data_IF_543226871489
#
_entry.id   IF_543226871489
#
_cell.length_a   1.000
_cell.length_b   1.000
_cell.length_c   1.000
_cell.angle_alpha   90.00
_cell.angle_beta   90.00
_cell.angle_gamma   90.00
#
_symmetry.space_group_name_H-M   'P 1'
#
loop_
_entity.id
_entity.type
_entity.pdbx_description
1 polymer ?
#
# COMPACT_ATOMS: atom_id res chain seq x y z
N UNK A 1 17.95 24.13 -2.86
CA UNK A 1 16.93 24.05 -3.05
C UNK A 1 16.51 23.79 -4.11
N UNK A 2 15.61 22.62 -3.89
CA UNK A 2 14.71 21.44 -5.04
C UNK A 2 14.39 22.21 -5.98
N UNK A 3 14.63 22.03 -7.22
CA UNK A 3 14.34 22.85 -8.19
C UNK A 3 12.66 21.72 -9.09
N UNK A 4 11.88 22.29 -8.53
CA UNK A 4 10.07 21.78 -8.98
C UNK A 4 10.76 22.26 -10.69
N UNK A 5 9.83 21.62 -11.72
CA UNK A 5 9.08 21.21 -12.54
C UNK A 5 8.10 22.97 -12.68
N UNK A 6 8.15 23.68 -14.06
CA UNK A 6 6.97 24.47 -14.03
C UNK A 6 5.32 23.97 -13.80
N UNK A 7 5.11 22.67 -13.73
CA UNK A 7 4.06 21.91 -13.42
C UNK A 7 3.67 22.16 -11.92
N UNK A 8 4.99 21.37 -11.22
CA UNK A 8 4.93 21.28 -9.76
C UNK A 8 5.15 22.89 -9.26
N UNK A 9 5.20 23.73 -10.07
CA UNK A 9 5.31 25.06 -9.20
C UNK A 9 4.00 25.81 -9.56
N UNK A 10 3.49 25.53 -10.79
CA UNK A 10 1.86 25.78 -10.26
C UNK A 10 0.87 25.32 -9.46
N UNK A 11 1.08 23.95 -9.59
CA UNK A 11 0.60 23.22 -8.09
C UNK A 11 0.41 23.53 -6.65
N UNK A 12 2.02 23.88 -6.34
CA UNK A 12 2.27 24.80 -5.22
C UNK A 12 1.88 25.94 -4.99
N UNK A 13 1.49 26.88 -6.17
CA UNK A 13 1.04 28.27 -6.24
C UNK A 13 -0.57 27.64 -6.17
N UNK A 14 -1.09 27.13 -6.52
CA UNK A 14 -2.51 26.55 -6.45
C UNK A 14 -2.84 26.25 -4.74
N UNK A 15 -2.27 25.46 -4.41
CA UNK A 15 -2.08 25.25 -2.83
C UNK A 15 -2.01 26.03 -2.21
N UNK A 16 -1.08 26.71 -2.41
CA UNK A 16 -0.64 28.56 -1.00
C UNK A 16 -1.79 29.22 -0.94
N UNK A 17 -2.40 29.50 -2.69
CA UNK A 17 -2.98 30.07 -3.14
C UNK A 17 -4.71 29.58 -1.94
N UNK A 18 -4.84 27.97 -2.20
CA UNK A 18 -6.25 27.70 -1.54
C UNK A 18 -5.53 27.73 -0.10
N UNK A 19 -4.63 27.72 0.26
CA UNK A 19 -4.20 28.05 1.95
C UNK A 19 -4.65 29.30 2.65
N UNK A 20 -4.17 30.12 1.45
CA UNK A 20 -4.68 31.51 1.69
C UNK A 20 -6.10 32.13 2.51
N UNK A 21 -6.95 31.16 1.42
CA UNK A 21 -7.82 31.48 1.16
C UNK A 21 -8.93 31.13 2.73
N UNK A 22 -8.27 30.33 3.37
CA UNK A 22 -8.88 29.86 4.64
C UNK A 22 -9.89 28.83 4.63
N UNK A 23 -9.55 27.20 4.02
CA UNK A 23 -9.95 26.23 3.40
C UNK A 23 -11.12 26.15 4.73
N UNK A 24 -12.44 25.76 4.32
CA UNK A 24 -13.76 25.43 5.21
C UNK A 24 -14.61 27.06 5.37
N UNK A 25 -14.12 28.42 4.92
CA UNK A 25 -14.80 29.16 5.37
C UNK A 25 -14.83 30.40 3.89
N UNK A 26 -15.84 30.89 4.25
CA UNK A 26 -16.01 32.17 3.15
C UNK A 26 -16.43 31.79 1.89
N UNK A 27 -17.30 30.02 1.83
CA UNK A 27 -16.96 29.83 0.82
C UNK A 27 -15.83 28.95 -0.04
N UNK A 28 -14.55 28.58 0.36
CA UNK A 28 -13.48 28.26 0.05
C UNK A 28 -13.50 27.05 0.55
N UNK A 29 -13.54 25.89 -0.83
CA UNK A 29 -13.75 24.40 -0.21
C UNK A 29 -12.63 23.88 0.29
N UNK A 30 -12.89 23.25 1.58
CA UNK A 30 -11.73 22.53 2.60
C UNK A 30 -11.10 21.32 2.48
N UNK A 31 -11.38 20.82 0.91
CA UNK A 31 -10.50 19.51 0.37
C UNK A 31 -9.55 20.37 -0.84
N UNK A 32 -8.29 20.05 -1.28
CA UNK A 32 -7.48 20.09 -2.29
C UNK A 32 -7.07 18.72 -2.64
N UNK A 33 -7.12 18.79 -3.85
CA UNK A 33 -7.16 17.20 -4.59
C UNK A 33 -5.60 17.20 -5.38
N UNK A 34 -4.78 17.24 -5.20
CA UNK A 34 -3.38 17.20 -5.73
C UNK A 34 -3.17 15.53 -6.16
N UNK A 35 -3.87 15.81 -7.24
CA UNK A 35 -3.34 14.24 -8.50
C UNK A 35 -2.27 14.58 -9.08
N UNK A 36 -1.35 13.09 -9.65
CA UNK A 36 -0.80 13.04 -10.15
C UNK A 36 -0.09 11.19 -10.21
N UNK A 37 0.77 11.31 -11.47
CA UNK A 37 1.24 9.81 -12.00
C UNK A 37 1.96 9.37 -10.98
N UNK A 38 2.70 8.52 -11.03
CA UNK A 38 3.64 7.64 -10.00
C UNK A 38 4.91 8.35 -10.83
N UNK A 39 5.92 8.70 -9.84
CA UNK A 39 7.11 9.65 -10.39
C UNK A 39 6.86 11.03 -10.01
N UNK A 40 5.82 11.93 -10.52
CA UNK A 40 5.60 12.87 -10.54
C UNK A 40 6.05 14.00 -9.67
N UNK A 41 6.49 13.42 -8.45
CA UNK A 41 6.62 13.99 -7.44
C UNK A 41 5.40 14.81 -6.16
N UNK A 42 4.86 14.18 -5.74
CA UNK A 42 3.61 13.91 -5.07
C UNK A 42 3.66 14.58 -3.27
N UNK A 43 4.62 12.97 -3.14
CA UNK A 43 4.96 13.11 -1.62
C UNK A 43 5.88 14.16 -1.32
N UNK A 44 6.88 14.61 -2.48
CA UNK A 44 8.21 15.93 -2.49
C UNK A 44 7.41 16.95 -2.14
N UNK A 45 6.12 17.52 -2.70
CA UNK A 45 5.27 18.14 -3.01
C UNK A 45 4.59 18.58 -1.36
N UNK A 46 4.45 18.07 -1.15
CA UNK A 46 3.46 17.84 0.26
C UNK A 46 4.45 17.86 1.43
N UNK A 47 5.43 17.25 1.69
CA UNK A 47 6.18 17.57 2.06
C UNK A 47 6.68 18.58 2.09
N UNK A 48 7.20 19.73 0.97
CA UNK A 48 7.20 21.03 1.01
C UNK A 48 6.24 22.17 1.50
N UNK A 49 4.96 22.03 0.78
CA UNK A 49 3.72 22.44 1.66
C UNK A 49 3.57 22.34 2.95
N UNK A 50 3.67 21.15 3.86
CA UNK A 50 3.97 21.41 5.08
C UNK A 50 4.85 22.17 5.98
N UNK A 51 6.43 21.78 5.21
CA UNK A 51 7.09 22.96 5.73
C UNK A 51 6.36 24.14 5.99
N UNK A 52 5.84 24.60 4.80
CA UNK A 52 5.46 26.24 5.18
C UNK A 52 4.19 26.68 5.73
N UNK A 53 3.24 25.76 6.30
CA UNK A 53 2.57 25.46 7.32
C UNK A 53 2.44 26.07 8.52
N UNK A 54 1.95 27.21 9.42
CA UNK A 54 2.39 27.81 10.54
C UNK A 54 1.45 27.04 11.37
N UNK A 55 2.02 26.09 12.10
CA UNK A 55 1.39 24.85 13.03
C UNK A 55 1.76 23.42 12.47
N UNK A 56 1.06 22.54 13.27
CA UNK A 56 1.16 21.16 13.21
C UNK A 56 0.39 20.49 11.81
N UNK A 57 1.03 20.02 10.97
CA UNK A 57 0.44 19.20 9.99
C UNK A 57 0.97 18.01 10.03
N UNK A 58 -0.62 17.05 9.83
CA UNK A 58 -0.52 15.37 10.16
C UNK A 58 -0.41 14.72 8.91
N UNK A 59 0.06 13.79 8.47
CA UNK A 59 0.74 12.74 7.08
C UNK A 59 -0.50 11.74 7.87
N UNK A 60 -1.10 10.94 6.70
CA UNK A 60 -2.02 9.86 7.20
C UNK A 60 -1.95 8.98 5.29
N UNK A 61 -2.19 8.09 5.73
CA UNK A 61 -2.43 7.05 4.60
C UNK A 61 -3.23 6.31 4.96
N UNK A 62 -4.48 5.59 3.88
CA UNK A 62 -5.05 4.26 3.72
C UNK A 62 -4.39 3.52 4.75
N UNK A 63 -3.35 2.83 4.28
CA UNK A 63 -2.85 1.62 4.45
C UNK A 63 -1.71 1.91 5.75
N UNK A 64 -1.35 1.39 6.68
CA UNK A 64 -0.10 1.23 7.68
C UNK A 64 1.21 1.38 6.61
N UNK A 65 1.30 0.29 5.18
CA UNK A 65 2.35 0.22 4.40
C UNK A 65 2.69 1.56 3.90
N UNK A 66 1.50 2.68 3.32
CA UNK A 66 1.56 3.54 2.67
C UNK A 66 2.09 4.61 3.49
N UNK A 67 1.59 4.84 4.95
CA UNK A 67 1.78 5.69 5.91
C UNK A 67 3.71 5.37 6.26
N UNK A 68 3.91 4.12 6.23
CA UNK A 68 5.63 3.66 6.11
C UNK A 68 6.27 4.89 5.08
N UNK A 69 5.58 3.95 4.05
CA UNK A 69 6.48 4.55 2.73
C UNK A 69 6.72 6.56 3.04
N UNK A 70 5.56 7.14 3.31
CA UNK A 70 5.49 8.25 3.77
C UNK A 70 6.56 8.90 4.41
N UNK A 71 6.72 8.20 5.38
CA UNK A 71 7.42 8.24 6.79
C UNK A 71 9.16 8.34 6.14
N UNK A 72 9.45 7.09 5.13
CA UNK A 72 10.91 6.88 4.77
C UNK A 72 10.85 8.29 3.54
N UNK A 73 9.81 8.84 3.08
CA UNK A 73 10.07 9.92 2.33
C UNK A 73 9.96 11.26 2.90
N UNK A 74 10.46 11.21 4.69
CA UNK A 74 10.50 12.64 5.25
C UNK A 74 8.89 13.01 5.61
N UNK A 75 8.23 12.42 5.74
CA UNK A 75 7.31 12.76 6.40
C UNK A 75 6.87 11.97 7.56
N UNK A 76 7.11 13.14 8.94
CA UNK A 76 7.57 12.28 9.75
C UNK A 76 5.81 12.18 10.80
N UNK A 77 6.06 11.22 11.25
CA UNK A 77 4.79 10.45 11.90
C UNK A 77 3.28 10.08 11.31
N UNK A 78 3.74 9.96 10.14
CA UNK A 78 2.43 9.22 9.23
C UNK A 78 1.96 8.79 9.64
N UNK A 79 0.51 8.38 9.80
CA UNK A 79 0.13 7.57 10.03
C UNK A 79 -0.99 6.27 9.35
N UNK A 80 -1.50 5.99 9.87
CA UNK A 80 -2.97 5.23 8.99
C UNK A 80 -4.55 6.19 9.39
N UNK A 81 -5.13 6.66 8.00
CA UNK A 81 -6.41 8.10 8.63
C UNK A 81 -6.76 7.29 10.06
N UNK A 82 -7.38 5.35 10.03
CA UNK A 82 -8.20 5.10 11.37
C UNK A 82 -7.06 5.32 12.13
N UNK A 83 -6.14 5.46 12.40
CA UNK A 83 -5.46 5.81 13.86
C UNK A 83 -5.59 7.54 14.02
N UNK A 84 -5.43 8.15 13.07
CA UNK A 84 -5.46 9.61 13.19
C UNK A 84 -7.17 9.91 13.54
N UNK A 85 -8.17 9.46 13.41
CA UNK A 85 -9.33 9.84 13.40
C UNK A 85 -9.85 8.51 14.40
N UNK A 86 -9.79 7.78 14.76
CA UNK A 86 -10.46 6.66 15.64
C UNK A 86 -9.86 6.16 16.62
N UNK A 87 -10.66 5.95 17.93
CA UNK A 87 -10.22 5.23 18.69
C UNK A 87 -11.04 3.67 18.29
N UNK A 88 -10.17 2.62 19.11
CA UNK A 88 -10.97 1.33 19.57
C UNK A 88 -12.06 1.39 19.79
N UNK A 89 -13.23 0.84 19.63
CA UNK A 89 -13.72 0.25 20.56
C UNK A 89 -13.87 -1.17 21.26
N UNK A 90 -13.59 -1.46 22.29
CA UNK A 90 -14.10 -2.63 22.29
C UNK A 90 -15.45 -3.48 22.49
N UNK A 91 -15.35 -3.96 21.39
CA UNK A 91 -16.80 -5.12 21.36
C UNK A 91 -16.24 -6.26 20.44
N UNK A 92 -17.37 -6.95 20.49
CA UNK A 92 -17.42 -8.74 20.72
C UNK A 92 -16.76 -9.40 19.22
N UNK A 93 -17.23 -8.05 18.25
CA UNK A 93 -17.79 -8.80 16.76
C UNK A 93 -16.84 -8.59 16.00
N UNK A 94 -16.74 -9.48 14.77
CA UNK A 94 -16.01 -9.36 13.32
C UNK A 94 -15.14 -8.45 13.17
N UNK A 95 -15.72 -6.81 13.08
CA UNK A 95 -14.80 -6.07 12.23
C UNK A 95 -14.75 -4.96 13.97
N UNK A 96 -13.20 -4.87 13.95
CA UNK A 96 -13.21 -3.65 15.09
C UNK A 96 -14.04 -2.81 14.84
N UNK A 97 -14.51 -2.03 16.02
CA UNK A 97 -15.82 -1.33 16.08
C UNK A 97 -14.72 -0.20 16.10
N UNK A 98 -15.25 0.71 15.68
CA UNK A 98 -14.23 2.50 15.59
C UNK A 98 -15.39 3.11 15.70
N UNK A 99 -15.41 4.27 16.89
CA UNK A 99 -16.08 5.55 17.37
C UNK A 99 -14.99 6.83 16.93
N UNK A 100 -15.38 7.86 16.12
CA UNK A 100 -15.17 8.72 16.03
C UNK A 100 -14.47 9.29 17.77
N UNK A 101 -13.06 9.97 17.76
CA UNK A 101 -12.43 10.66 18.52
C UNK A 101 -11.99 12.19 18.64
N UNK A 102 -12.99 12.64 19.73
CA UNK A 102 -13.13 14.25 19.05
C UNK A 102 -12.05 14.84 19.64
N UNK A 103 -10.82 13.88 20.45
CA UNK A 103 -9.63 14.75 21.21
C UNK A 103 -8.55 14.23 20.10
N UNK A 104 -8.99 13.65 18.89
CA UNK A 104 -8.20 12.83 17.56
C UNK A 104 -7.31 13.82 17.51
N UNK A 105 -5.64 13.10 17.07
CA UNK A 105 -4.58 13.85 16.33
C UNK A 105 -5.29 14.89 15.43
N UNK A 106 -5.90 14.57 14.33
CA UNK A 106 -6.64 15.48 13.74
C UNK A 106 -7.56 16.46 13.99
N UNK A 107 -8.10 16.75 15.36
CA UNK A 107 -8.20 18.06 15.78
C UNK A 107 -7.66 19.11 15.93
N UNK A 108 -6.23 18.98 16.09
CA UNK A 108 -5.20 19.77 16.68
C UNK A 108 -4.34 20.28 15.06
N UNK A 109 -4.75 19.40 14.38
CA UNK A 109 -4.14 19.96 13.06
C UNK A 109 -4.33 21.46 12.18
N UNK A 110 -3.37 21.98 11.23
CA UNK A 110 -3.55 23.01 10.80
C UNK A 110 -3.81 22.27 9.74
N UNK A 111 -3.26 21.67 8.87
CA UNK A 111 -3.33 21.08 7.71
C UNK A 111 -3.33 19.38 8.13
N UNK A 112 -4.28 18.41 7.46
CA UNK A 112 -3.87 17.46 7.20
C UNK A 112 -3.96 16.70 5.20
N UNK A 113 -2.60 15.93 5.33
CA UNK A 113 -2.00 15.49 4.38
C UNK A 113 -2.66 14.19 3.66
N UNK A 114 -3.05 13.24 3.04
CA UNK A 114 -3.91 12.31 2.13
C UNK A 114 -3.19 11.54 1.62
N UNK A 115 -2.33 10.47 1.91
CA UNK A 115 -2.13 9.73 0.38
C UNK A 115 -2.52 8.68 0.04
N UNK A 116 -2.37 8.12 -1.16
CA UNK A 116 -3.22 7.17 -1.37
C UNK A 116 -5.02 7.21 -1.30
N UNK A 117 -5.65 8.47 -1.34
CA UNK A 117 -6.66 8.91 -1.51
C UNK A 117 -7.95 7.86 -1.76
N UNK A 118 -7.24 7.20 -3.28
CA UNK A 118 -8.14 6.20 -3.83
C UNK A 118 -8.33 5.03 -3.00
N UNK A 119 -8.65 4.71 -1.64
CA UNK A 119 -8.50 3.89 -1.13
C UNK A 119 -9.51 4.33 0.13
N UNK A 120 -9.81 5.74 0.24
CA UNK A 120 -11.00 6.04 0.87
C UNK A 120 -12.55 5.99 0.40
N UNK A 121 -12.98 5.10 1.25
CA UNK A 121 -14.80 5.23 1.02
C UNK A 121 -15.30 6.45 1.25
N UNK A 122 -16.85 6.64 1.42
CA UNK A 122 -17.55 7.35 1.78
C UNK A 122 -17.77 7.67 2.93
N UNK A 123 -17.90 6.81 4.02
CA UNK A 123 -17.89 6.94 5.51
C UNK A 123 -16.75 7.70 6.07
N UNK A 124 -15.43 7.23 5.56
CA UNK A 124 -14.27 7.29 6.17
C UNK A 124 -13.68 8.74 6.18
N UNK A 125 -14.32 9.25 4.57
CA UNK A 125 -14.39 11.14 4.38
C UNK A 125 -14.87 11.80 4.71
N UNK A 126 -16.23 11.34 5.29
CA UNK A 126 -17.35 12.40 5.99
C UNK A 126 -16.18 12.58 7.28
N UNK A 127 -15.92 11.37 7.99
CA UNK A 127 -15.54 11.47 9.28
C UNK A 127 -14.29 12.46 9.37
N UNK A 128 -13.23 11.93 8.21
CA UNK A 128 -12.08 13.30 8.17
C UNK A 128 -12.50 14.16 8.18
N UNK A 129 -13.44 14.67 7.32
CA UNK A 129 -14.56 16.00 7.22
C UNK A 129 -15.09 16.67 8.65
N UNK A 130 -15.11 15.79 9.60
CA UNK A 130 -16.22 16.16 10.96
C UNK A 130 -15.39 17.19 11.73
N UNK A 131 -13.70 17.03 11.42
CA UNK A 131 -12.63 17.69 12.30
C UNK A 131 -12.44 19.22 11.46
N UNK A 132 -13.30 19.80 10.79
CA UNK A 132 -13.16 20.94 10.11
C UNK A 132 -11.86 21.82 10.21
N UNK A 133 -11.06 20.54 9.23
CA UNK A 133 -9.36 20.96 9.14
C UNK A 133 -9.21 20.81 7.60
N UNK A 134 -7.94 21.09 6.90
CA UNK A 134 -8.19 21.49 5.34
C UNK A 134 -7.24 20.56 5.22
N UNK A 135 -7.70 19.56 4.39
CA UNK A 135 -7.87 18.41 3.45
C UNK A 135 -6.70 18.26 2.46
N UNK A 136 -5.09 18.49 2.21
CA UNK A 136 -4.57 18.01 1.14
C UNK A 136 -4.49 16.03 0.41
N UNK A 137 -5.71 16.27 -0.31
CA UNK A 137 -5.46 14.82 -0.99
C UNK A 137 -4.68 14.30 -1.60
N UNK A 138 -3.94 13.24 -1.83
CA UNK A 138 -2.38 13.01 -2.93
C UNK A 138 -3.40 11.85 -3.52
N UNK A 139 -3.35 11.37 -4.99
CA UNK A 139 -3.94 10.32 -5.50
C UNK A 139 -3.42 9.97 -6.84
N UNK A 140 -3.34 9.23 -7.13
CA UNK A 140 -2.73 8.46 -8.47
C UNK A 140 -4.49 8.01 -9.54
N UNK A 141 -5.19 8.46 -10.15
CA UNK A 141 -6.23 8.51 -11.29
C UNK A 141 -6.02 7.34 -12.04
N UNK A 142 -4.49 6.64 -12.31
CA UNK A 142 -4.02 5.29 -13.04
C UNK A 142 -4.38 4.46 -12.29
N UNK A 143 -3.74 4.38 -11.09
CA UNK A 143 -4.13 3.25 -10.10
C UNK A 143 -5.31 2.37 -10.12
N UNK A 144 -5.67 1.17 -9.52
CA UNK A 144 -6.85 0.74 -9.12
C UNK A 144 -7.66 1.17 -8.40
N UNK A 145 -9.22 1.50 -8.28
CA UNK A 145 -9.49 1.95 -7.69
C UNK A 145 -10.03 0.96 -6.48
N UNK A 146 -10.66 1.24 -5.25
CA UNK A 146 -10.55 0.31 -4.27
C UNK A 146 -12.25 -0.81 -4.79
N UNK A 147 -11.21 -1.99 -3.96
CA UNK A 147 -12.63 -3.16 -4.33
C UNK A 147 -14.06 -2.84 -3.87
N UNK A 148 -14.11 -2.30 -2.80
CA UNK A 148 -15.79 -1.58 -2.45
C UNK A 148 -15.70 -0.38 -1.92
N UNK A 149 -16.90 0.07 -2.28
CA UNK A 149 -17.03 1.43 -1.50
C UNK A 149 -16.11 2.40 -2.88
N UNK A 150 -17.05 3.37 -4.06
CA UNK A 150 -16.50 4.09 -4.69
C UNK A 150 -15.55 5.11 -3.33
N UNK A 151 -14.71 5.58 -4.76
CA UNK A 151 -13.63 6.94 -3.59
C UNK A 151 -13.87 8.19 -3.01
N UNK A 152 -14.37 8.21 -2.38
CA UNK A 152 -14.73 9.79 -1.40
C UNK A 152 -14.40 11.08 -2.08
N UNK A 153 -13.05 11.25 -2.57
CA UNK A 153 -11.95 11.63 -3.34
C UNK A 153 -11.76 12.01 -4.76
N UNK A 154 -11.68 10.37 -4.87
CA UNK A 154 -11.39 10.20 -6.47
C UNK A 154 -12.92 10.26 -7.57
N UNK A 155 -13.99 10.60 -6.87
CA UNK A 155 -15.67 10.67 -7.97
C UNK A 155 -15.42 12.39 -7.75
N UNK A 156 -14.02 13.10 -7.62
CA UNK A 156 -13.90 14.39 -8.14
C UNK A 156 -12.74 14.68 -9.06
N UNK A 157 -13.03 15.96 -10.15
CA UNK A 157 -11.84 15.87 -10.55
C UNK A 157 -10.60 16.65 -9.79
N UNK A 158 -9.66 16.15 -10.20
CA UNK A 158 -8.10 16.96 -9.66
C UNK A 158 -8.01 19.06 -9.03
N UNK A 159 -8.00 19.32 -8.25
CA UNK A 159 -7.75 20.84 -8.53
C UNK A 159 -6.42 21.24 -8.88
N UNK A 160 -5.52 20.24 -8.92
CA UNK A 160 -4.18 20.14 -9.55
C UNK A 160 -3.65 18.61 -10.36
N UNK A 161 -3.50 18.50 -11.16
CA UNK A 161 -3.00 16.94 -11.83
C UNK A 161 -1.35 17.22 -12.04
N UNK A 162 -0.48 16.52 -11.56
CA UNK A 162 0.81 16.36 -11.77
C UNK A 162 0.73 15.22 -12.87
N UNK A 163 1.44 15.94 -14.42
CA UNK A 163 1.08 14.86 -15.52
C UNK A 163 2.64 14.92 -15.87
N UNK A 164 3.91 15.41 -15.79
CA UNK A 164 5.05 15.87 -15.78
C UNK A 164 5.62 15.01 -14.97
N UNK A 165 6.51 13.52 -15.56
CA UNK A 165 7.88 13.39 -14.77
C UNK A 165 9.17 13.85 -15.08
N UNK A 166 9.39 13.90 -13.71
CA UNK A 166 10.78 15.16 -13.94
C UNK A 166 11.86 14.37 -14.33
N UNK A 167 12.32 14.98 -15.63
CA UNK A 167 13.21 14.92 -16.45
C UNK A 167 14.67 13.55 -15.92
N UNK A 168 14.96 13.21 -14.64
CA UNK A 168 15.73 12.10 -14.37
C UNK A 168 15.12 10.89 -14.06
N UNK A 169 13.52 11.36 -14.04
CA UNK A 169 12.98 9.66 -14.13
C UNK A 169 12.02 9.62 -15.56
N UNK A 170 12.35 10.42 -16.35
CA UNK A 170 11.94 9.86 -18.15
C UNK A 170 12.74 9.18 -18.50
N UNK A 171 14.06 8.75 -18.02
CA UNK A 171 15.00 8.04 -18.44
C UNK A 171 14.49 6.42 -17.46
N UNK A 172 13.80 6.81 -16.27
CA UNK A 172 13.50 5.66 -15.92
C UNK A 172 13.01 4.16 -16.46
N UNK A 173 13.09 3.33 -16.80
CA UNK A 173 12.46 2.22 -17.67
C UNK A 173 10.86 1.49 -17.25
N UNK A 174 10.71 1.85 -15.75
CA UNK A 174 9.54 1.47 -15.08
C UNK A 174 8.62 2.80 -15.39
N UNK A 175 9.19 3.85 -15.12
CA UNK A 175 7.91 5.11 -15.56
C UNK A 175 7.68 5.04 -16.87
N UNK A 176 8.69 4.90 -17.72
CA UNK A 176 8.23 4.77 -19.27
C UNK A 176 7.62 3.56 -19.06
N UNK A 177 7.18 2.16 -18.94
CA UNK A 177 6.65 1.32 -19.12
C UNK A 177 4.80 1.60 -18.74
N UNK A 178 4.71 2.35 -17.34
CA UNK A 178 3.75 2.80 -16.70
C UNK A 178 3.12 4.06 -17.63
N UNK A 179 3.79 4.85 -18.27
CA UNK A 179 3.26 5.87 -19.16
C UNK A 179 2.36 5.05 -20.31
N UNK A 180 3.67 4.01 -20.85
CA UNK A 180 2.93 3.05 -21.82
C UNK A 180 1.29 2.69 -21.89
N UNK A 181 1.64 1.49 -20.73
CA UNK A 181 0.36 1.10 -20.39
C UNK A 181 -1.07 2.20 -20.14
N UNK A 182 -0.85 3.81 -19.59
CA UNK A 182 -1.36 4.80 -19.09
C UNK A 182 -2.30 4.77 -20.91
N UNK A 183 -1.28 5.30 -21.87
CA UNK A 183 -1.74 5.25 -22.95
C UNK A 183 -2.52 4.63 -24.20
N UNK A 184 -2.01 3.36 -23.46
CA UNK A 184 -2.95 2.30 -24.02
C UNK A 184 -1.89 1.45 -25.04
N UNK A 185 -0.79 1.64 -24.72
CA UNK A 185 0.46 0.76 -25.40
C UNK A 185 0.30 -0.63 -24.96
N UNK A 186 1.04 -1.55 -25.81
CA UNK A 186 1.40 -2.59 -25.33
C UNK A 186 2.74 -2.51 -24.90
N UNK A 187 3.38 -3.51 -24.03
CA UNK A 187 4.60 -3.99 -24.07
C UNK A 187 5.34 -4.87 -24.40
N UNK A 188 6.67 -4.80 -25.46
CA UNK A 188 6.72 -5.39 -25.97
C UNK A 188 7.72 -6.16 -25.48
N UNK A 189 7.95 -7.87 -25.73
CA UNK A 189 8.93 -8.53 -25.23
C UNK A 189 10.71 -7.83 -25.45
N UNK A 190 11.21 -7.45 -24.17
CA UNK A 190 12.67 -7.60 -24.51
C UNK A 190 13.46 -6.69 -23.08
N UNK A 191 14.25 -6.07 -23.42
CA UNK A 191 15.19 -5.63 -21.96
C UNK A 191 15.11 -3.95 -21.94
N UNK A 192 14.82 -3.69 -21.04
CA UNK A 192 14.66 -2.13 -20.85
C UNK A 192 15.44 -2.07 -19.97
N UNK A 193 16.63 -1.77 -19.99
CA UNK A 193 17.73 -1.45 -19.08
C UNK A 193 18.05 -2.96 -18.23
N UNK A 194 18.01 -2.08 -16.62
CA UNK A 194 17.84 -3.25 -15.88
C UNK A 194 16.61 -3.84 -16.01
N UNK A 195 15.12 -3.71 -16.26
CA UNK A 195 14.18 -4.02 -16.19
C UNK A 195 13.62 -4.61 -17.57
N UNK A 196 12.19 -5.70 -18.01
CA UNK A 196 12.56 -6.76 -18.77
C UNK A 196 11.17 -6.74 -19.04
N UNK A 197 10.57 -7.57 -20.30
CA UNK A 197 9.26 -8.34 -20.57
C UNK A 197 9.62 -9.18 -20.78
N UNK A 198 9.06 -10.76 -20.77
CA UNK A 198 9.73 -11.62 -21.05
C UNK A 198 8.21 -12.52 -20.90
N UNK A 199 8.25 -13.56 -21.74
CA UNK A 199 7.37 -14.56 -21.86
C UNK A 199 7.41 -15.76 -20.81
N UNK A 200 6.70 -16.18 -20.34
CA UNK A 200 6.89 -17.58 -19.31
C UNK A 200 7.52 -18.57 -19.41
N UNK A 201 8.02 -18.66 -20.67
CA UNK A 201 8.44 -19.99 -20.89
C UNK A 201 10.43 -19.36 -21.39
N UNK A 202 10.99 -18.03 -21.30
CA UNK A 202 11.88 -17.76 -21.55
C UNK A 202 12.45 -16.83 -19.84
N UNK A 203 11.42 -17.02 -18.92
CA UNK A 203 11.41 -16.65 -17.65
C UNK A 203 12.04 -17.48 -16.99
N UNK A 204 13.74 -16.59 -16.26
CA UNK A 204 14.64 -17.52 -15.62
C UNK A 204 13.77 -17.96 -14.28
N UNK A 205 13.64 -19.03 -13.32
CA UNK A 205 13.42 -19.25 -11.95
C UNK A 205 14.08 -18.70 -11.11
N UNK A 206 15.54 -18.38 -11.36
CA UNK A 206 16.19 -17.99 -10.25
C UNK A 206 16.37 -16.63 -9.75
N UNK A 207 15.57 -15.76 -11.57
CA UNK A 207 15.21 -14.07 -11.25
C UNK A 207 14.02 -13.85 -10.16
N UNK A 208 12.58 -15.09 -10.07
CA UNK A 208 11.58 -15.22 -9.65
C UNK A 208 12.17 -15.19 -8.55
N UNK A 209 12.85 -15.75 -7.79
CA UNK A 209 13.21 -16.32 -6.19
C UNK A 209 14.09 -15.20 -6.16
N UNK A 210 14.86 -14.21 -6.62
CA UNK A 210 15.57 -13.42 -6.29
C UNK A 210 15.19 -12.01 -6.18
N UNK A 211 13.74 -11.89 -6.43
CA UNK A 211 12.99 -10.48 -6.17
C UNK A 211 12.64 -10.13 -5.13
N UNK A 212 12.77 -9.08 -4.46
CA UNK A 212 11.97 -8.69 -3.31
C UNK A 212 10.56 -9.22 -3.07
N UNK A 213 9.58 -8.70 -4.13
CA UNK A 213 8.51 -9.39 -4.29
C UNK A 213 8.02 -9.95 -5.51
N UNK A 214 7.09 -10.79 -5.63
CA UNK A 214 6.53 -11.67 -6.52
C UNK A 214 4.79 -10.66 -6.75
N UNK A 215 4.32 -10.46 -8.00
CA UNK A 215 3.08 -10.00 -7.82
C UNK A 215 2.21 -10.54 -9.03
N UNK A 216 0.90 -10.98 -8.50
CA UNK A 216 -0.52 -11.88 -9.56
C UNK A 216 -0.86 -11.29 -9.24
N UNK A 217 -2.47 -11.46 -10.23
CA UNK A 217 -3.85 -10.73 -10.55
C UNK A 217 -4.51 -11.31 -9.10
N UNK A 218 -4.73 -13.40 -8.98
CA UNK A 218 -5.83 -14.01 -8.94
C UNK A 218 -5.12 -14.36 -7.34
N UNK A 219 -6.27 -14.98 -6.27
CA UNK A 219 -5.89 -15.58 -5.31
C UNK A 219 -5.38 -16.83 -5.08
N UNK A 220 -6.05 -17.38 -6.32
CA UNK A 220 -5.61 -18.63 -6.68
C UNK A 220 -4.23 -19.11 -7.50
N UNK A 221 -3.67 -17.74 -8.02
CA UNK A 221 -2.55 -17.92 -8.82
C UNK A 221 -1.02 -17.87 -7.22
N UNK A 222 -1.63 -16.40 -6.65
CA UNK A 222 -0.94 -16.21 -5.26
C UNK A 222 -0.73 -17.41 -4.24
N UNK A 223 -1.85 -18.89 -4.00
CA UNK A 223 -1.75 -19.32 -3.51
C UNK A 223 -1.06 -20.37 -3.53
N UNK A 224 -1.33 -20.53 -5.04
CA UNK A 224 -0.21 -21.63 -5.64
C UNK A 224 1.38 -21.28 -6.22
N UNK A 225 1.17 -20.42 -6.35
CA UNK A 225 2.97 -19.75 -6.61
C UNK A 225 3.35 -19.46 -4.67
N UNK A 226 2.91 -19.21 -4.20
CA UNK A 226 3.22 -19.53 -2.51
C UNK A 226 4.17 -20.24 -1.79
N UNK A 227 3.32 -21.58 -2.93
CA UNK A 227 3.88 -22.86 -2.41
C UNK A 227 4.95 -23.39 -3.06
N UNK A 228 4.58 -23.13 -4.72
CA UNK A 228 5.77 -23.17 -5.32
C UNK A 228 7.46 -22.84 -4.90
N UNK A 229 7.55 -21.63 -4.83
CA UNK A 229 8.33 -20.97 -3.66
C UNK A 229 8.80 -21.65 -2.58
N UNK A 230 8.06 -22.53 -1.49
CA UNK A 230 8.74 -22.68 -0.95
C UNK A 230 9.10 -24.41 -1.41
N UNK A 231 8.51 -24.97 -2.16
CA UNK A 231 8.82 -26.22 -2.46
C UNK A 231 10.24 -25.80 -3.25
N UNK A 232 10.62 -25.09 -3.80
CA UNK A 232 11.71 -24.25 -4.89
C UNK A 232 12.91 -24.19 -3.79
N UNK A 233 12.45 -23.97 -2.28
CA UNK A 233 13.42 -23.91 -1.29
C UNK A 233 13.45 -25.35 -0.59
N UNK A 234 13.03 -26.39 -0.96
CA UNK A 234 13.31 -27.48 -0.18
C UNK A 234 12.55 -27.40 1.25
N UNK A 235 11.54 -26.44 0.88
CA UNK A 235 10.77 -26.34 2.25
C UNK A 235 9.42 -27.35 2.33
N UNK A 236 9.76 -28.76 2.76
CA UNK A 236 8.36 -29.79 2.53
C UNK A 236 7.68 -29.72 3.65
N UNK A 237 7.78 -28.74 5.01
CA UNK A 237 7.29 -28.38 5.77
C UNK A 237 5.53 -27.83 5.87
N UNK A 238 4.22 -28.54 5.85
CA UNK A 238 3.48 -27.88 5.62
C UNK A 238 3.06 -26.74 6.50
N UNK A 239 3.60 -25.89 7.99
CA UNK A 239 3.35 -24.78 8.12
C UNK A 239 4.49 -24.33 8.08
N UNK A 240 4.64 -22.77 8.36
CA UNK A 240 5.28 -21.69 8.37
C UNK A 240 6.97 -22.15 9.04
N UNK A 241 8.17 -22.01 8.77
CA UNK A 241 8.94 -22.45 9.23
C UNK A 241 10.41 -21.73 9.27
N UNK A 242 11.49 -21.45 9.91
CA UNK A 242 12.32 -20.65 10.03
C UNK A 242 13.24 -20.03 8.67
N UNK A 243 12.86 -18.74 8.33
CA UNK A 243 13.14 -18.38 7.17
C UNK A 243 11.81 -17.55 6.39
N UNK A 244 10.62 -18.34 6.20
CA UNK A 244 9.37 -18.31 5.85
C UNK A 244 9.05 -16.46 5.96
N UNK A 245 8.92 -16.08 4.73
CA UNK A 245 8.24 -14.72 4.33
C UNK A 245 6.66 -14.85 4.62
N UNK A 246 6.21 -14.47 5.01
CA UNK A 246 4.69 -14.22 5.70
C UNK A 246 3.87 -12.75 5.00
N UNK A 247 2.53 -12.55 5.07
CA UNK A 247 2.03 -11.17 4.60
C UNK A 247 0.98 -11.25 6.23
N UNK A 248 0.71 -10.30 7.15
CA UNK A 248 -0.29 -10.08 7.89
C UNK A 248 -1.28 -9.69 7.13
N UNK A 249 -2.34 -10.80 7.91
CA UNK A 249 -4.17 -10.02 7.40
C UNK A 249 -4.81 -9.23 8.02
N UNK A 250 -4.50 -9.06 9.45
CA UNK A 250 -5.42 -8.69 10.53
C UNK A 250 -4.23 -7.49 11.22
N UNK A 251 -4.99 -6.72 11.43
CA UNK A 251 -4.02 -5.50 12.49
C UNK A 251 -4.42 -5.92 13.97
N UNK A 252 -3.00 -5.51 14.32
CA UNK A 252 -3.07 -5.76 16.36
C UNK A 252 -2.00 -4.77 16.40
N UNK A 253 -2.88 -3.67 17.40
CA UNK A 253 -2.04 -2.83 17.31
C UNK A 253 -0.76 -2.86 19.13
N UNK A 254 -1.38 -3.53 19.73
CA UNK A 254 -0.73 -4.43 20.81
C UNK A 254 0.75 -4.69 20.40
N UNK A 255 0.63 -5.80 19.53
CA UNK A 255 1.57 -6.00 18.89
C UNK A 255 2.68 -5.23 17.39
N UNK A 256 2.24 -4.06 17.42
CA UNK A 256 2.19 -3.13 16.15
C UNK A 256 2.21 -4.55 14.95
N UNK A 257 1.35 -5.02 14.39
CA UNK A 257 0.77 -5.68 13.28
C UNK A 257 0.42 -4.90 12.62
N UNK A 258 0.50 -4.64 11.10
CA UNK A 258 -0.35 -3.96 10.39
C UNK A 258 -0.93 -5.30 9.17
N UNK A 259 -1.83 -5.20 8.56
CA UNK A 259 -2.56 -5.64 7.22
C UNK A 259 -1.86 -5.43 6.03
N UNK A 260 -1.48 -6.42 5.61
CA UNK A 260 -0.47 -6.07 4.21
C UNK A 260 1.05 -5.93 4.38
N UNK A 261 1.36 -5.96 6.09
CA UNK A 261 2.40 -6.30 6.43
C UNK A 261 3.67 -7.19 6.25
N UNK A 262 4.65 -7.26 5.71
CA UNK A 262 5.12 -8.25 5.36
C UNK A 262 6.30 -8.60 7.11
N UNK A 263 6.30 -9.90 7.18
CA UNK A 263 7.18 -10.48 7.98
C UNK A 263 8.27 -11.96 8.20
N UNK A 264 9.02 -12.01 8.62
CA UNK A 264 9.93 -13.13 8.32
C UNK A 264 9.76 -13.90 9.92
N UNK A 265 9.36 -15.15 9.83
CA UNK A 265 9.47 -16.28 10.41
C UNK A 265 11.04 -16.38 11.01
N UNK A 266 11.20 -16.04 12.52
CA UNK A 266 12.36 -16.10 13.39
C UNK A 266 12.15 -17.66 13.30
N UNK A 267 11.26 -18.54 14.26
CA UNK A 267 10.85 -19.68 15.13
C UNK A 267 9.63 -19.92 14.97
N UNK A 268 9.31 -21.00 14.89
CA UNK A 268 7.81 -21.98 14.74
C UNK A 268 8.26 -23.18 16.30
N UNK A 269 6.95 -22.74 17.65
CA UNK A 269 7.47 -23.65 18.02
C UNK A 269 6.19 -24.81 17.80
N UNK A 270 6.90 -26.45 17.73
CA UNK A 270 6.86 -27.61 16.83
C UNK A 270 6.37 -28.80 18.58
N UNK A 271 6.29 -27.86 19.65
CA UNK A 271 5.80 -29.11 20.52
C UNK A 271 4.10 -29.54 20.16
N UNK A 272 3.93 -30.72 20.02
CA UNK A 272 3.01 -31.52 19.89
C UNK A 272 2.18 -31.08 21.04
N UNK A 273 1.42 -29.88 20.61
CA UNK A 273 -0.09 -29.05 21.15
C UNK A 273 -1.00 -29.96 19.84
N UNK A 274 -2.17 -30.26 20.51
CA UNK A 274 -3.11 -31.08 19.97
C UNK A 274 -4.12 -29.55 19.18
N UNK A 275 -3.97 -28.59 19.60
CA UNK A 275 -4.19 -27.44 18.91
C UNK A 275 -3.87 -26.95 17.48
N UNK A 276 -4.78 -26.91 16.81
CA UNK A 276 -4.42 -26.43 15.60
C UNK A 276 -4.17 -24.85 15.23
N UNK A 277 -3.34 -24.03 16.72
CA UNK A 277 -2.66 -23.18 16.74
C UNK A 277 -0.87 -23.01 16.70
N UNK A 278 -0.42 -21.82 15.75
CA UNK A 278 0.99 -22.08 15.49
C UNK A 278 1.24 -21.03 16.64
N UNK A 279 2.11 -21.32 17.21
CA UNK A 279 3.22 -20.48 18.32
C UNK A 279 3.95 -19.95 16.79
N UNK A 280 4.36 -18.60 16.53
CA UNK A 280 5.89 -18.06 16.11
C UNK A 280 6.10 -17.12 16.39
N UNK A 281 7.43 -17.10 16.11
CA UNK A 281 8.31 -15.39 16.54
C UNK A 281 8.89 -14.87 15.07
N UNK A 282 8.10 -13.91 14.89
CA UNK A 282 8.23 -13.39 13.77
C UNK A 282 9.34 -11.72 14.27
N UNK A 283 10.00 -11.39 12.74
CA UNK A 283 10.37 -10.25 12.63
C UNK A 283 9.92 -9.44 11.55
N UNK A 284 9.92 -8.18 11.29
CA UNK A 284 9.50 -7.50 9.90
C UNK A 284 10.57 -7.86 9.22
N UNK A 285 10.04 -8.02 7.87
CA UNK A 285 10.95 -8.71 6.49
C UNK A 285 11.68 -7.15 5.91
N UNK A 286 11.79 -5.91 6.17
CA UNK A 286 12.23 -4.68 6.14
C UNK A 286 12.89 -4.56 7.46
N UNK A 287 14.17 -4.26 7.14
CA UNK A 287 15.39 -3.84 7.92
C UNK A 287 14.65 -2.70 8.80
N UNK A 288 13.61 -2.69 9.50
CA UNK A 288 13.63 -1.16 10.87
C UNK A 288 13.45 -1.36 12.07
N UNK A 289 14.37 -2.22 12.66
CA UNK A 289 14.76 -2.29 14.22
C UNK A 289 14.13 -2.63 15.03
N UNK A 290 12.89 -2.86 14.47
CA UNK A 290 11.81 -3.56 15.59
C UNK A 290 12.03 -4.97 16.00
N UNK A 291 11.65 -5.04 17.59
CA UNK A 291 11.87 -6.27 18.30
C UNK A 291 10.56 -7.43 17.46
N UNK A 292 11.55 -9.10 17.74
CA UNK A 292 11.08 -10.20 17.53
C UNK A 292 9.47 -10.28 18.31
N UNK A 293 8.67 -10.14 17.49
CA UNK A 293 7.16 -10.28 17.86
C UNK A 293 6.62 -11.75 17.90
N UNK A 294 5.76 -12.22 19.26
CA UNK A 294 5.50 -13.44 19.32
C UNK A 294 4.15 -13.17 19.06
N UNK A 295 3.61 -14.16 17.59
CA UNK A 295 2.22 -14.43 17.30
C UNK A 295 1.41 -15.87 17.75
N UNK A 296 0.18 -16.13 17.83
CA UNK A 296 -0.44 -17.39 17.45
C UNK A 296 -0.76 -17.26 16.60
N UNK A 297 -1.15 -17.92 15.63
CA UNK A 297 -1.65 -18.41 14.34
C UNK A 297 -2.43 -19.70 14.02
N UNK A 298 -4.04 -19.32 13.67
CA UNK A 298 -4.34 -20.70 13.38
C UNK A 298 -4.29 -21.30 11.84
N UNK A 299 -3.53 -22.95 12.33
CA UNK A 299 -3.30 -23.68 11.07
C UNK A 299 -4.45 -22.86 9.48
N UNK A 300 -5.23 -23.11 10.21
CA UNK A 300 -6.35 -22.96 8.85
C UNK A 300 -5.88 -21.87 7.68
N UNK A 301 -4.98 -20.79 8.61
CA UNK A 301 -4.56 -19.58 7.45
C UNK A 301 -3.85 -20.12 6.80
N UNK A 302 -2.98 -20.97 6.81
CA UNK A 302 -1.86 -21.64 5.36
C UNK A 302 -2.69 -23.05 4.89
N UNK A 303 -3.44 -23.55 5.38
CA UNK A 303 -4.61 -24.86 4.69
C UNK A 303 -5.47 -24.13 3.97
N UNK A 304 -6.13 -22.65 4.47
CA UNK A 304 -7.33 -22.10 3.51
C UNK A 304 -8.08 -22.82 4.27
N UNK A 305 -9.70 -21.74 4.35
CA UNK A 305 -10.61 -21.93 4.75
C UNK A 305 -11.26 -21.20 5.99
N UNK A 306 -10.05 -20.51 6.86
CA UNK A 306 -10.09 -19.22 7.57
C UNK A 306 -11.23 -18.71 7.29
N UNK A 307 -11.75 -18.11 6.52
CA UNK A 307 -12.95 -17.24 5.56
C UNK A 307 -14.23 -18.30 6.66
N UNK A 308 -14.06 -19.54 6.44
CA UNK A 308 -15.54 -20.52 6.24
C UNK A 308 -15.31 -20.79 8.51
N UNK A 309 -14.21 -19.83 8.97
CA UNK A 309 -14.43 -20.42 10.40
C UNK A 309 -15.00 -18.84 11.18
N UNK A 310 -16.06 -19.09 11.86
CA UNK A 310 -16.66 -18.48 12.92
C UNK A 310 -16.07 -17.00 13.28
N UNK A 311 -16.05 -15.76 13.52
CA UNK A 311 -15.30 -14.56 14.26
C UNK A 311 -14.82 -15.21 15.41
N UNK A 312 -15.68 -15.25 16.61
CA UNK A 312 -15.62 -15.32 17.67
C UNK A 312 -14.56 -16.31 17.99
N UNK A 313 -13.91 -17.27 17.19
CA UNK A 313 -13.03 -18.85 17.38
C UNK A 313 -11.84 -18.09 16.28
N UNK A 314 -12.10 -17.14 15.60
CA UNK A 314 -10.65 -16.36 15.19
C UNK A 314 -10.21 -15.43 15.67
N UNK A 315 -11.15 -14.09 16.57
CA UNK A 315 -10.36 -12.78 17.35
C UNK A 315 -9.30 -13.27 18.17
N UNK A 316 -9.30 -14.65 18.67
CA UNK A 316 -7.85 -14.37 19.41
C UNK A 316 -7.14 -14.34 19.18
N UNK A 317 -6.89 -15.02 18.04
CA UNK A 317 -5.42 -15.27 17.12
C UNK A 317 -5.41 -14.19 16.00
N UNK A 318 -4.12 -14.16 15.88
CA UNK A 318 -2.97 -13.64 14.50
C UNK A 318 -3.42 -14.28 13.46
N UNK A 319 -3.80 -12.99 12.36
CA UNK A 319 -3.90 -13.88 10.89
C UNK A 319 -2.81 -13.44 10.20
N UNK A 320 -2.26 -14.91 9.37
CA UNK A 320 -0.96 -14.60 8.63
C UNK A 320 -1.09 -15.70 7.32
N UNK A 321 -0.94 -15.30 6.17
CA UNK A 321 -0.21 -16.19 5.19
C UNK A 321 0.77 -16.13 4.60
N UNK A 322 1.46 -17.18 3.87
CA UNK A 322 2.68 -16.59 3.28
C UNK A 322 2.38 -15.37 2.11
N UNK A 323 3.66 -14.73 2.30
CA UNK A 323 3.90 -13.44 1.64
C UNK A 323 5.05 -13.51 0.68
N UNK A 324 5.71 -14.03 0.09
CA UNK A 324 6.40 -14.38 -0.79
C UNK A 324 5.99 -13.63 -2.38
N UNK A 325 4.44 -14.36 -2.38
CA UNK A 325 3.15 -13.97 -3.63
C UNK A 325 2.55 -13.14 -3.22
N UNK A 326 1.82 -11.76 -3.37
CA UNK A 326 1.22 -10.83 -3.07
C UNK A 326 0.17 -10.90 -4.14
N UNK A 327 -1.47 -10.26 -4.14
CA UNK A 327 -1.57 -9.70 -5.04
C UNK A 327 -1.78 -8.23 -5.29
N UNK A 328 -1.40 -7.84 -6.97
CA UNK A 328 -1.38 -6.67 -7.09
C UNK A 328 -2.68 -5.49 -6.21
N UNK A 329 -3.81 -6.23 -6.15
CA UNK A 329 -4.37 -5.65 -5.12
C UNK A 329 -4.00 -5.48 -3.50
N UNK A 330 -3.45 -6.61 -2.96
CA UNK A 330 -2.48 -6.08 -1.77
C UNK A 330 -1.32 -5.83 -1.55
N UNK A 331 -0.96 -5.33 -2.87
CA UNK A 331 0.04 -4.66 -3.17
C UNK A 331 -0.14 -2.86 -2.79
N UNK A 332 -1.17 -2.55 -3.07
CA UNK A 332 -0.95 -1.39 -3.17
C UNK A 332 -0.84 -0.31 -1.87
N UNK A 333 -0.15 0.94 -2.27
CA UNK A 333 0.29 1.50 -0.84
C UNK A 333 1.67 0.98 -0.66
N UNK A 334 2.39 -0.25 -1.23
CA UNK A 334 3.37 -0.67 -0.96
C UNK A 334 4.59 -0.24 -2.37
N UNK A 335 6.21 0.07 -2.17
CA UNK A 335 6.71 0.04 -2.72
C UNK A 335 7.93 -0.87 -2.62
N UNK A 336 9.31 -1.71 -3.30
CA UNK A 336 10.21 -2.66 -3.33
C UNK A 336 10.76 -2.35 -4.47
N UNK A 337 12.00 -2.62 -4.49
CA UNK A 337 13.12 -2.04 -5.27
C UNK A 337 13.44 -3.45 -6.34
N UNK A 338 13.08 -4.57 -5.99
CA UNK A 338 12.67 -5.14 -7.19
C UNK A 338 11.51 -6.21 -7.61
N UNK A 339 10.79 -6.23 -8.29
CA UNK A 339 9.19 -6.79 -8.10
C UNK A 339 9.56 -7.98 -9.13
N UNK A 340 9.02 -8.95 -9.68
CA UNK A 340 8.84 -9.63 -10.63
C UNK A 340 6.67 -9.23 -11.11
N UNK A 341 6.52 -9.12 -11.76
CA UNK A 341 5.00 -8.95 -12.18
C UNK A 341 4.61 -9.76 -13.02
N UNK A 342 3.23 -11.22 -12.66
CA UNK A 342 2.97 -12.10 -13.89
C UNK A 342 1.85 -11.28 -14.46
N UNK A 343 2.08 -11.01 -15.06
CA UNK A 343 0.68 -10.32 -16.47
C UNK A 343 -0.57 -11.41 -16.20
N UNK A 344 -1.49 -10.70 -15.15
CA UNK A 344 -2.55 -11.33 -15.06
C UNK A 344 -3.98 -10.21 -15.62
N UNK A 345 -3.51 -9.50 -15.88
CA UNK A 345 -4.55 -8.07 -16.19
C UNK A 345 -5.56 -8.22 -17.35
N UNK A 346 -6.03 -9.57 -18.20
CA UNK A 346 -6.61 -10.40 -18.87
C UNK A 346 -8.26 -10.99 -17.88
N UNK A 347 -7.40 -10.85 -16.41
CA UNK A 347 -8.69 -10.80 -15.69
C UNK A 347 -9.51 -9.98 -15.04
N UNK A 348 -9.04 -8.78 -15.28
CA UNK A 348 -9.41 -7.27 -15.09
C UNK A 348 -9.84 -6.61 -16.30
N UNK A 349 -10.95 -7.56 -17.44
CA UNK A 349 -11.01 -6.33 -18.28
C UNK A 349 -11.30 -4.79 -18.56
N UNK A 350 -12.27 -4.42 -17.59
CA UNK A 350 -12.63 -3.45 -17.31
C UNK A 350 -11.45 -2.51 -16.24
N UNK A 351 -10.64 -3.17 -15.88
CA UNK A 351 -9.11 -2.11 -15.45
C UNK A 351 -7.66 -3.00 -15.97
N UNK A 352 -7.68 -3.44 -17.15
CA UNK A 352 -6.82 -3.99 -17.26
C UNK A 352 -5.41 -3.26 -17.44
N UNK A 353 -5.38 -2.04 -18.12
CA UNK A 353 -4.29 -0.88 -17.90
C UNK A 353 -4.07 -0.59 -16.51
N UNK A 354 -5.07 -0.72 -15.69
CA UNK A 354 -5.09 0.22 -13.92
C UNK A 354 -4.55 -0.62 -13.32
N UNK A 355 -4.83 -1.64 -13.90
CA UNK A 355 -4.15 -3.39 -12.39
C UNK A 355 -2.38 -3.15 -13.18
N UNK A 356 -2.19 -3.56 -14.67
CA UNK A 356 -0.91 -3.62 -14.97
C UNK A 356 -0.36 -2.39 -14.56
N UNK A 357 -0.50 -1.15 -14.63
CA UNK A 357 -0.15 0.11 -13.97
C UNK A 357 0.30 -0.08 -13.01
N UNK A 358 -0.53 -0.54 -11.96
CA UNK A 358 -0.28 -0.65 -10.12
C UNK A 358 0.67 -1.56 -10.30
N UNK A 359 0.45 -2.13 -10.43
CA UNK A 359 2.09 -3.71 -10.15
C UNK A 359 2.98 -3.18 -10.63
N UNK A 360 3.68 -2.53 -12.29
CA UNK A 360 4.55 -1.81 -12.36
C UNK A 360 5.35 -0.84 -11.50
N UNK A 361 3.87 0.34 -11.18
CA UNK A 361 4.60 1.10 -10.01
C UNK A 361 4.92 0.45 -8.55
N UNK A 362 4.72 -0.50 -8.26
CA UNK A 362 5.45 -0.63 -7.45
C UNK A 362 6.44 -1.33 -7.14
N UNK A 363 7.48 -1.35 -8.39
CA UNK A 363 8.67 -1.69 -8.89
C UNK A 363 10.15 -0.14 -8.54
N UNK A 364 10.79 0.17 -8.24
CA UNK A 364 11.50 1.39 -7.46
C UNK A 364 12.81 1.41 -8.81
N UNK A 365 13.58 -0.52 -8.47
CA UNK A 365 14.37 0.14 -9.42
C UNK A 365 14.54 -0.78 -10.44
N UNK A 366 14.30 -2.48 -10.40
CA UNK A 366 14.13 -3.12 -11.46
C UNK A 366 12.89 -3.98 -11.16
N UNK A 367 12.19 -4.17 -12.42
CA UNK A 367 11.13 -5.00 -13.20
C UNK A 367 11.17 -5.84 -14.27
N UNK A 368 10.46 -6.96 -13.82
CA UNK A 368 10.23 -8.44 -15.06
C UNK A 368 9.15 -8.19 -15.11
N UNK A 369 8.36 -7.93 -16.06
CA UNK A 369 7.10 -8.31 -16.64
C UNK A 369 6.91 -9.48 -16.97
N UNK A 370 5.90 -11.04 -16.74
CA UNK A 370 6.04 -11.63 -17.72
C UNK A 370 4.59 -11.73 -18.21
N UNK A 371 4.97 -11.88 -19.47
CA UNK A 371 3.69 -11.86 -20.35
C UNK A 371 3.00 -13.32 -20.68
#
# INVERSE_FOLDING_TARGET
MPSFTPHQDAALKAVGDWLKAKPGRNGTPPIFRLFGFAGTGKTTLARHIADGVDGEVKFAAFTGKAALVMRNKGCDNASTIHSLIYRARESGEEQPSFELWDDAPASKAKLIVIDECSMVDAELGRDLMSFDCPLLVLGDPAQLPPIQGGGFFTNSEPDAMLTEVHRQAQDDPIVRMSMDIREGRELDIGRYGESEVVSRKELDPDRVMSADQILVGRNNTRRAYNMRVRQRQNIEDQFPVAGDKLVCLRNNRKKGLFNGGLWRVKSRNTSRSKSRILSMRLSPDEDFGHKVTKVSVRADCFEGGIEQIAWEQRKPYDEFDYGYVLTVHKSQGSQWDDVVLFDESFAFQDSRARWLYTGITRAAKRLSVVV
#
